data_IF_343321112390
#
_entry.id   IF_343321112390
#
_cell.length_a   1.000
_cell.length_b   1.000
_cell.length_c   1.000
_cell.angle_alpha   90.00
_cell.angle_beta   90.00
_cell.angle_gamma   90.00
#
_symmetry.space_group_name_H-M   'P 1'
#
loop_
_entity.id
_entity.type
_entity.pdbx_description
1 polymer ?
#
# COMPACT_ATOMS: atom_id res chain seq x y z
N UNK A 1 5.31 43.84 9.62
CA UNK A 1 4.94 43.02 8.25
C UNK A 1 5.55 41.53 8.60
N UNK A 2 5.39 40.57 9.24
CA UNK A 2 5.55 39.23 9.06
C UNK A 2 5.48 38.74 7.99
N UNK A 3 6.44 38.12 7.42
CA UNK A 3 7.08 37.34 6.25
C UNK A 3 6.58 35.69 6.80
N UNK A 4 5.17 35.57 6.41
CA UNK A 4 5.20 33.91 6.68
C UNK A 4 6.09 33.01 5.86
N UNK A 5 7.10 32.19 6.62
CA UNK A 5 8.03 30.87 6.01
C UNK A 5 6.94 30.51 5.10
N UNK A 6 7.53 30.07 4.36
CA UNK A 6 7.47 29.23 3.07
C UNK A 6 7.49 27.63 3.72
N UNK A 7 6.75 26.89 3.70
CA UNK A 7 6.99 25.08 4.33
C UNK A 7 7.52 24.63 3.28
N UNK A 8 8.29 24.94 2.43
CA UNK A 8 9.53 24.21 1.53
C UNK A 8 10.71 24.64 1.36
N UNK A 9 10.98 23.84 2.46
CA UNK A 9 12.54 24.26 2.45
C UNK A 9 13.61 23.61 1.73
N UNK A 10 13.65 23.62 0.61
CA UNK A 10 14.41 22.50 -0.25
C UNK A 10 15.54 22.86 0.53
N UNK A 11 16.40 21.68 0.87
CA UNK A 11 17.92 21.57 1.41
C UNK A 11 18.70 21.10 0.11
N UNK A 12 19.40 21.20 -1.08
CA UNK A 12 19.80 21.08 -2.19
C UNK A 12 20.79 20.08 -1.61
N UNK A 13 21.36 19.86 -0.61
CA UNK A 13 22.16 18.47 0.03
C UNK A 13 21.66 17.92 1.18
N UNK A 14 20.79 17.69 1.50
CA UNK A 14 20.49 16.45 2.70
C UNK A 14 20.44 15.20 1.80
N UNK A 15 20.89 14.17 2.17
CA UNK A 15 20.60 12.92 1.87
C UNK A 15 19.68 12.70 2.50
N UNK A 16 18.76 12.76 1.29
CA UNK A 16 16.97 12.17 1.68
C UNK A 16 17.53 10.74 1.72
N UNK A 17 17.10 10.32 3.02
CA UNK A 17 17.26 9.41 3.72
C UNK A 17 15.97 8.34 2.83
N UNK A 18 16.11 7.90 1.65
CA UNK A 18 14.81 6.92 0.63
C UNK A 18 14.14 6.05 1.88
N UNK A 19 13.52 6.32 2.53
CA UNK A 19 12.46 5.35 3.02
C UNK A 19 11.49 5.21 2.15
N UNK A 20 11.09 3.90 1.43
CA UNK A 20 9.77 3.20 0.98
C UNK A 20 8.50 3.06 1.83
N UNK A 21 8.05 3.47 1.56
CA UNK A 21 6.57 2.69 2.46
C UNK A 21 5.50 2.00 1.16
N UNK A 22 5.12 0.77 1.49
CA UNK A 22 4.48 -0.01 0.90
C UNK A 22 3.01 0.49 1.32
N UNK A 23 2.15 0.87 -0.15
CA UNK A 23 0.87 1.35 0.07
C UNK A 23 0.01 -0.08 -0.97
N UNK A 24 -1.36 -0.17 0.02
CA UNK A 24 -2.37 -0.44 -0.58
C UNK A 24 -3.56 0.07 -1.00
N UNK A 25 -3.97 0.36 -2.20
CA UNK A 25 -5.04 1.50 -2.46
C UNK A 25 -5.81 0.97 -2.99
N UNK A 26 -7.39 1.25 -2.75
CA UNK A 26 -8.66 0.32 -3.48
C UNK A 26 -9.46 2.12 -4.10
N UNK A 27 -9.23 2.21 -5.40
CA UNK A 27 -9.89 2.82 -6.04
C UNK A 27 -11.73 2.63 -6.14
N UNK A 28 -12.34 3.25 -5.25
CA UNK A 28 -13.71 2.72 -5.67
C UNK A 28 -14.55 4.36 -6.14
N UNK A 29 -15.27 4.50 -6.72
CA UNK A 29 -15.80 6.07 -7.15
C UNK A 29 -16.33 7.07 -6.64
N UNK A 30 -16.27 6.68 -5.23
CA UNK A 30 -16.70 7.20 -4.01
C UNK A 30 -15.67 7.49 -2.32
N UNK A 31 -14.82 5.73 -2.53
CA UNK A 31 -13.94 5.59 -1.96
C UNK A 31 -12.95 5.03 -1.89
N UNK A 32 -12.12 6.24 -1.13
CA UNK A 32 -10.28 5.76 -1.14
C UNK A 32 -10.59 5.33 -0.04
N UNK A 33 -9.48 3.97 -0.02
CA UNK A 33 -9.47 3.15 0.93
C UNK A 33 -7.58 3.39 1.10
N UNK A 34 -6.67 3.95 1.75
CA UNK A 34 -5.57 3.61 1.44
C UNK A 34 -4.87 2.56 2.75
N UNK A 35 -4.21 1.67 2.94
CA UNK A 35 -3.79 0.71 3.61
C UNK A 35 -1.76 1.00 3.81
N UNK A 36 -1.50 1.54 4.73
CA UNK A 36 0.25 1.63 4.83
C UNK A 36 0.37 0.01 5.46
N UNK A 37 1.27 -0.40 4.67
CA UNK A 37 1.89 -1.88 5.03
C UNK A 37 3.21 -1.50 5.71
N UNK A 38 3.67 -2.76 6.72
CA UNK A 38 4.60 -3.01 7.23
C UNK A 38 6.31 -2.31 6.47
N UNK A 39 6.82 -1.44 7.06
CA UNK A 39 8.11 -0.96 6.32
C UNK A 39 8.96 -1.41 5.81
N UNK A 40 9.11 -3.04 5.43
CA UNK A 40 9.76 -3.64 5.01
C UNK A 40 8.64 -5.02 4.59
N UNK A 41 8.41 -5.46 3.62
CA UNK A 41 7.79 -6.25 3.03
C UNK A 41 8.79 -7.40 2.27
N UNK A 42 8.44 -8.37 2.99
CA UNK A 42 8.65 -9.54 2.19
C UNK A 42 8.01 -10.61 1.79
N UNK A 43 8.10 -11.28 0.69
CA UNK A 43 6.76 -12.42 0.49
C UNK A 43 6.12 -12.94 1.25
N UNK A 44 6.41 -13.29 2.25
CA UNK A 44 5.93 -13.65 3.71
C UNK A 44 4.80 -12.86 4.44
N UNK A 45 5.22 -12.23 4.23
CA UNK A 45 4.47 -10.36 4.86
C UNK A 45 3.49 -10.45 3.95
N UNK A 46 4.05 -10.31 2.59
CA UNK A 46 3.17 -10.17 1.64
C UNK A 46 2.07 -11.52 1.52
N UNK A 47 2.09 -12.19 1.87
CA UNK A 47 1.15 -13.50 1.54
C UNK A 47 0.32 -13.81 2.60
N UNK A 48 0.68 -12.98 3.86
CA UNK A 48 -0.27 -12.81 5.49
C UNK A 48 -1.12 -11.66 4.72
N UNK A 49 -0.59 -9.95 4.34
CA UNK A 49 -1.83 -9.45 3.85
C UNK A 49 -2.73 -9.96 3.03
N UNK A 50 -2.09 -10.26 2.00
CA UNK A 50 -3.16 -10.76 0.72
C UNK A 50 -4.06 -12.29 1.76
N UNK A 51 -3.83 -12.72 2.84
CA UNK A 51 -4.75 -13.48 2.94
C UNK A 51 -5.69 -13.52 4.13
N UNK A 52 -5.03 -12.41 4.92
CA UNK A 52 -5.87 -11.98 6.13
C UNK A 52 -6.29 -10.66 5.85
N UNK A 53 -4.98 -9.71 5.51
CA UNK A 53 -5.80 -8.10 6.13
C UNK A 53 -6.70 -8.07 4.66
N UNK A 54 -6.37 -8.57 3.59
CA UNK A 54 -6.96 -8.10 2.33
C UNK A 54 -8.29 -8.13 1.85
N UNK A 55 -8.81 -9.68 2.79
CA UNK A 55 -10.23 -9.84 2.18
C UNK A 55 -10.71 -9.24 3.63
N UNK A 56 -10.49 -9.12 4.73
CA UNK A 56 -10.79 -8.24 5.96
C UNK A 56 -11.48 -6.66 5.17
N UNK A 57 -10.15 -5.98 4.75
CA UNK A 57 -10.20 -4.45 4.56
C UNK A 57 -11.51 -4.60 3.26
N UNK A 58 -11.26 -5.55 2.66
CA UNK A 58 -12.58 -5.81 1.24
C UNK A 58 -14.12 -5.90 1.77
N UNK A 59 -14.28 -6.28 2.95
CA UNK A 59 -15.33 -6.46 3.63
C UNK A 59 -16.13 -4.83 3.81
N UNK A 60 -15.13 -3.79 3.79
CA UNK A 60 -15.87 -2.77 4.03
C UNK A 60 -16.75 -2.30 2.80
N UNK A 61 -16.91 -3.01 1.24
CA UNK A 61 -16.99 -1.99 0.10
C UNK A 61 -18.06 -3.15 0.07
N UNK A 62 -19.09 -2.70 -0.36
CA UNK A 62 -21.05 -3.37 -1.01
C UNK A 62 -20.07 -4.40 -1.60
N UNK A 63 -21.10 -6.02 -1.57
CA UNK A 63 -20.65 -7.20 -2.48
C UNK A 63 -21.20 -6.46 -3.79
N UNK A 64 -21.46 -6.08 -4.38
CA UNK A 64 -21.78 -5.88 -6.10
C UNK A 64 -20.49 -5.03 -5.84
N UNK A 65 -19.69 -4.10 -5.66
CA UNK A 65 -18.70 -3.70 -5.67
C UNK A 65 -17.48 -4.54 -5.72
N UNK A 66 -17.58 -5.43 -4.47
CA UNK A 66 -16.21 -6.24 -4.52
C UNK A 66 -16.11 -7.78 -5.60
N UNK A 67 -17.64 -7.55 -6.21
CA UNK A 67 -17.48 -8.67 -7.42
C UNK A 67 -17.21 -8.17 -8.34
N UNK A 68 -17.03 -6.73 -8.22
CA UNK A 68 -16.27 -5.93 -9.75
C UNK A 68 -14.90 -5.17 -9.59
N UNK A 69 -14.15 -5.90 -8.55
CA UNK A 69 -12.56 -4.84 -8.19
C UNK A 69 -11.41 -6.08 -8.89
N UNK A 70 -10.77 -4.94 -9.15
CA UNK A 70 -9.91 -5.64 -9.85
C UNK A 70 -8.33 -5.70 -9.12
N UNK A 71 -7.86 -6.62 -8.67
CA UNK A 71 -6.83 -6.97 -8.20
C UNK A 71 -5.45 -6.62 -9.61
N UNK A 72 -4.44 -5.15 -8.88
CA UNK A 72 -3.45 -4.80 -9.06
C UNK A 72 -2.37 -4.84 -8.59
N UNK A 73 -0.91 -5.02 -8.81
CA UNK A 73 0.15 -5.14 -7.95
C UNK A 73 1.45 -4.28 -8.78
N UNK A 74 2.52 -3.42 -8.29
CA UNK A 74 3.67 -3.11 -9.01
C UNK A 74 4.16 -4.46 -9.13
N UNK A 75 5.43 -4.26 -9.57
CA UNK A 75 6.52 -5.51 -9.81
C UNK A 75 7.37 -6.00 -8.78
N UNK A 76 7.03 -5.76 -7.31
CA UNK A 76 8.10 -5.86 -6.77
C UNK A 76 8.76 -7.31 -6.45
N UNK A 77 9.45 -7.55 -5.75
CA UNK A 77 10.04 -8.60 -5.89
C UNK A 77 8.99 -9.60 -4.55
N UNK A 78 8.58 -9.25 -3.74
CA UNK A 78 7.66 -9.52 -2.89
C UNK A 78 6.80 -10.11 -3.49
N UNK A 79 5.90 -10.12 -4.63
CA UNK A 79 5.16 -10.05 -5.15
C UNK A 79 5.09 -11.46 -5.73
N UNK A 80 6.57 -11.90 -6.05
CA UNK A 80 6.72 -12.98 -7.12
C UNK A 80 7.17 -14.47 -5.93
N UNK A 81 7.26 -14.32 -4.39
CA UNK A 81 7.77 -15.60 -3.72
C UNK A 81 6.85 -16.67 -4.29
N UNK A 82 7.62 -17.68 -4.04
CA UNK A 82 7.16 -18.91 -4.33
C UNK A 82 6.59 -19.47 -2.82
N UNK A 83 5.58 -19.38 -2.31
CA UNK A 83 4.88 -20.11 -1.55
C UNK A 83 4.70 -21.95 -1.45
N UNK A 84 5.56 -22.50 -1.03
CA UNK A 84 5.15 -23.55 -0.80
C UNK A 84 3.77 -24.20 0.05
N UNK A 85 2.49 -24.40 -0.58
CA UNK A 85 1.29 -24.94 0.15
C UNK A 85 1.39 -26.46 -0.43
N UNK A 86 1.99 -27.11 1.27
CA UNK A 86 1.24 -27.96 1.44
C UNK A 86 -0.67 -27.94 1.61
N UNK A 87 -1.24 -28.50 0.50
CA UNK A 87 -2.63 -28.17 0.78
C UNK A 87 -2.97 -29.92 1.35
#
# INVERSE_FOLDING_TARGET
MLVLSKPHNIRLNAAQKSSSVNVWEVPCEFIWSTYILLPRLDSGKYLVFLQEVLPEQSTNFPAPVRCRMGFQQDGALSHYGRWYLTI
#
